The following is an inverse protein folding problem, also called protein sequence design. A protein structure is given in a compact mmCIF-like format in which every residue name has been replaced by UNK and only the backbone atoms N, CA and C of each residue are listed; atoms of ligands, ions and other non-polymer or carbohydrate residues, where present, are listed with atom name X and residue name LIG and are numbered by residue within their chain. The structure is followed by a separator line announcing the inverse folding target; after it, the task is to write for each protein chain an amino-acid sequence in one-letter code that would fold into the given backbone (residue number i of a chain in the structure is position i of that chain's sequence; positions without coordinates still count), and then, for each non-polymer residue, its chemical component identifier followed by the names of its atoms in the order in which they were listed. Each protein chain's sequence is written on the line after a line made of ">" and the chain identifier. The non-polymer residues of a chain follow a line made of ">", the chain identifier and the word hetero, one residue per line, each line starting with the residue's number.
data_IF_400408145201
#
_entry.id   IF_400408145201
#
_cell.length_a   1.000
_cell.length_b   1.000
_cell.length_c   1.000
_cell.angle_alpha   90.00
_cell.angle_beta   90.00
_cell.angle_gamma   90.00
#
_symmetry.space_group_name_H-M   'P 1'
#
loop_
_entity.id
_entity.type
_entity.pdbx_description
1 polymer ?
#
# COMPACT_ATOMS: atom_id res chain seq x y z
N UNK A 1 -13.70 -13.26 18.18
CA UNK A 1 -12.97 -14.47 16.89
C UNK A 1 -11.99 -14.08 16.70
N UNK A 2 -10.18 -14.78 16.35
CA UNK A 2 -9.86 -14.64 16.03
C UNK A 2 -9.19 -14.28 14.27
N UNK A 3 -8.40 -13.05 13.78
CA UNK A 3 -8.24 -13.21 12.28
C UNK A 3 -7.76 -14.24 11.43
N UNK A 4 -7.72 -14.72 10.22
CA UNK A 4 -7.03 -15.51 10.07
C UNK A 4 -5.82 -16.16 9.97
N UNK A 5 -4.61 -14.97 10.62
CA UNK A 5 -3.24 -15.46 10.95
C UNK A 5 -3.22 -15.51 12.07
N UNK A 6 -4.37 -15.90 12.71
CA UNK A 6 -3.74 -16.16 14.80
C UNK A 6 -3.02 -17.62 14.69
N UNK A 7 -2.28 -17.42 15.36
CA UNK A 7 -1.41 -18.43 16.06
C UNK A 7 0.27 -18.34 14.96
N UNK A 8 0.03 -17.28 14.12
CA UNK A 8 1.26 -16.68 13.20
C UNK A 8 2.36 -16.23 14.28
N UNK A 9 3.43 -16.19 14.00
CA UNK A 9 4.18 -15.33 15.49
C UNK A 9 5.24 -14.24 14.16
N UNK A 10 5.26 -13.55 14.60
CA UNK A 10 6.70 -12.41 13.50
C UNK A 10 7.51 -11.62 14.12
N UNK A 11 8.71 -11.49 14.16
CA UNK A 11 9.59 -10.78 14.48
C UNK A 11 9.59 -9.75 13.87
N UNK A 12 9.56 -8.26 13.38
CA UNK A 12 9.93 -7.58 12.77
C UNK A 12 10.98 -6.11 13.41
N UNK A 13 12.06 -6.23 12.66
CA UNK A 13 13.32 -5.42 13.12
C UNK A 13 12.98 -3.71 12.58
N UNK A 14 12.76 -3.18 13.76
CA UNK A 14 12.44 -1.81 13.59
C UNK A 14 12.75 -0.81 12.35
N UNK A 15 12.16 -0.42 11.09
CA UNK A 15 12.80 -0.13 10.04
C UNK A 15 10.92 1.09 9.77
N UNK A 16 11.42 1.70 8.53
CA UNK A 16 10.12 2.44 7.79
C UNK A 16 9.74 2.10 7.09
N UNK A 17 8.48 2.64 6.90
CA UNK A 17 7.74 2.52 4.95
C UNK A 17 7.23 1.24 5.13
N UNK A 18 7.69 -0.03 3.77
CA UNK A 18 6.95 -0.86 3.77
C UNK A 18 7.07 -1.99 4.68
N UNK A 19 8.72 -2.05 5.13
CA UNK A 19 8.68 -2.92 6.41
C UNK A 19 7.96 -3.59 7.54
N UNK A 20 7.54 -2.01 8.21
CA UNK A 20 6.03 -1.60 9.76
C UNK A 20 4.49 -1.82 8.58
N UNK A 21 4.43 -1.40 7.29
CA UNK A 21 3.20 -1.54 6.61
C UNK A 21 2.77 -3.16 6.54
N UNK A 22 3.67 -4.00 6.13
CA UNK A 22 3.52 -5.51 5.83
C UNK A 22 3.55 -6.04 7.44
N UNK A 23 3.90 -6.01 8.65
CA UNK A 23 3.92 -6.63 9.86
C UNK A 23 2.44 -5.79 10.18
N UNK A 24 2.19 -4.14 9.60
CA UNK A 24 0.25 -3.72 10.05
C UNK A 24 -0.18 -4.74 9.92
N UNK A 25 -0.72 -5.12 8.34
CA UNK A 25 -1.33 -6.31 8.39
C UNK A 25 -1.13 -7.14 8.68
N UNK A 26 0.10 -8.07 8.64
CA UNK A 26 -0.08 -9.40 9.77
C UNK A 26 -0.77 -9.36 10.73
N UNK A 27 -0.62 -8.38 11.34
CA UNK A 27 -1.19 -7.65 12.97
C UNK A 27 -2.32 -7.66 12.83
N UNK A 28 -3.17 -6.68 11.75
CA UNK A 28 -4.11 -6.97 11.47
C UNK A 28 -4.98 -7.92 11.13
N UNK A 29 -4.26 -9.09 10.81
CA UNK A 29 -5.08 -10.37 10.51
C UNK A 29 -4.73 -10.95 11.33
N UNK A 30 -4.63 -10.82 12.27
CA UNK A 30 -4.42 -11.32 13.50
C UNK A 30 -2.85 -12.06 14.32
N UNK A 31 -2.15 -12.04 13.22
CA UNK A 31 -0.43 -12.54 13.56
C UNK A 31 -0.50 -12.17 14.59
N UNK A 32 0.65 -12.88 15.61
CA UNK A 32 1.15 -12.38 16.84
C UNK A 32 2.79 -11.73 16.63
N UNK A 33 2.55 -10.38 16.40
CA UNK A 33 3.87 -9.26 15.56
C UNK A 33 4.76 -8.63 16.67
N UNK A 34 5.63 -9.32 17.22
CA UNK A 34 6.46 -8.46 17.92
C UNK A 34 7.68 -7.42 17.64
N UNK A 35 7.74 -6.08 17.50
CA UNK A 35 8.70 -5.39 17.44
C UNK A 35 9.77 -5.60 17.99
N UNK A 36 11.05 -5.42 17.31
CA UNK A 36 12.17 -4.95 18.18
C UNK A 36 13.15 -3.74 17.90
N UNK A 37 13.10 -2.88 18.89
CA UNK A 37 13.43 -1.54 19.27
C UNK A 37 14.45 -1.41 19.72
N UNK A 38 15.04 -0.55 19.45
CA UNK A 38 16.52 0.10 20.05
C UNK A 38 15.96 0.99 21.70
N UNK A 39 16.83 0.37 22.87
CA UNK A 39 16.89 1.04 24.00
C UNK A 39 17.31 2.86 23.60
N UNK A 40 16.10 3.33 24.32
CA UNK A 40 16.18 4.95 24.31
C UNK A 40 16.21 5.83 22.94
N UNK A 41 16.03 5.55 22.01
CA UNK A 41 15.28 5.79 21.03
C UNK A 41 14.05 5.09 20.43
N UNK A 42 13.08 6.11 20.72
CA UNK A 42 11.62 6.33 20.39
C UNK A 42 12.10 6.43 19.22
N UNK A 43 11.69 5.77 18.17
CA UNK A 43 12.02 5.54 16.79
C UNK A 43 11.58 6.87 15.78
N UNK A 44 12.07 7.68 16.09
CA UNK A 44 11.88 9.18 15.60
C UNK A 44 10.46 9.58 15.34
N UNK A 45 9.11 9.10 16.10
CA UNK A 45 8.13 9.52 16.99
C UNK A 45 8.47 10.53 17.63
N UNK A 46 8.22 11.68 17.84
CA UNK A 46 8.04 12.48 19.25
C UNK A 46 7.42 11.90 20.50
N UNK A 47 7.73 12.21 21.23
CA UNK A 47 7.05 11.56 22.52
C UNK A 47 5.37 12.30 22.70
N UNK A 48 4.28 11.79 22.21
CA UNK A 48 2.87 11.89 21.98
C UNK A 48 2.33 11.37 20.94
N UNK A 49 3.17 11.51 20.20
CA UNK A 49 2.44 10.76 18.66
C UNK A 49 2.41 9.42 18.33
N UNK A 50 1.68 8.49 18.07
CA UNK A 50 1.16 7.65 18.39
C UNK A 50 1.07 7.14 16.72
N UNK A 51 2.49 6.89 16.58
CA UNK A 51 2.46 6.66 15.18
C UNK A 51 1.28 5.16 14.49
N UNK A 52 0.18 5.11 14.53
CA UNK A 52 -0.90 4.24 14.02
C UNK A 52 -0.90 3.17 13.31
N UNK A 53 0.51 3.09 12.20
CA UNK A 53 0.87 2.16 11.76
C UNK A 53 1.59 0.98 12.13
N UNK A 54 2.04 1.46 13.60
CA UNK A 54 2.48 0.26 14.73
C UNK A 54 1.52 -0.14 15.58
N UNK A 55 0.00 -0.55 15.48
CA UNK A 55 -0.69 -0.97 15.57
C UNK A 55 -0.95 -2.09 15.58
N UNK A 56 -2.02 -3.02 16.60
CA UNK A 56 -1.47 -4.57 16.46
C UNK A 56 0.52 -5.39 16.61
N UNK A 57 0.72 -4.49 17.65
CA UNK A 57 2.41 -4.73 18.06
C UNK A 57 2.53 -5.26 19.45
N UNK A 58 3.29 -5.84 19.63
CA UNK A 58 3.93 -5.93 21.09
C UNK A 58 5.43 -5.20 20.93
N UNK A 59 5.78 -4.70 21.64
CA UNK A 59 7.21 -4.24 21.73
C UNK A 59 8.44 -4.38 22.58
N UNK A 60 9.70 -5.24 22.32
CA UNK A 60 10.21 -5.43 22.56
C UNK A 60 11.56 -4.30 22.89
N UNK A 61 12.29 -4.12 23.38
CA UNK A 61 14.12 -3.20 23.70
C UNK A 61 14.99 -4.19 23.26
N UNK A 62 15.60 -4.41 21.92
CA UNK A 62 17.09 -4.53 22.16
C UNK A 62 18.18 -4.12 21.55
N UNK A 63 19.55 -3.98 21.97
CA UNK A 63 20.70 -3.25 21.93
C UNK A 63 21.13 -4.33 20.63
N UNK A 64 20.93 -4.59 19.39
CA UNK A 64 21.03 -5.49 18.44
C UNK A 64 22.98 -5.49 18.45
N UNK A 65 23.10 -4.12 18.41
CA UNK A 65 25.26 -4.01 18.69
C UNK A 65 25.58 -4.77 19.73
N UNK A 66 24.70 -5.31 21.04
CA UNK A 66 25.40 -5.73 22.20
C UNK A 66 24.78 -7.16 21.90
N UNK A 67 26.15 -8.32 22.20
CA UNK A 67 25.57 -9.78 22.14
C UNK A 67 24.53 -10.18 22.76
N UNK A 68 23.90 -9.54 24.20
CA UNK A 68 23.17 -9.81 24.82
C UNK A 68 21.81 -9.55 24.03
N UNK A 69 21.71 -8.34 23.28
CA UNK A 69 20.45 -7.78 22.53
C UNK A 69 20.55 -9.19 21.29
N UNK A 70 21.87 -9.34 20.81
CA UNK A 70 21.65 -10.17 19.59
C UNK A 70 20.83 -11.88 20.06
N UNK A 71 21.54 -12.23 21.53
CA UNK A 71 20.95 -13.66 21.52
C UNK A 71 19.84 -13.57 22.13
N UNK A 72 18.92 -12.54 22.73
CA UNK A 72 17.37 -12.13 22.62
C UNK A 72 16.48 -12.06 21.92
N UNK A 73 17.17 -11.33 20.86
CA UNK A 73 16.78 -11.80 19.26
C UNK A 73 16.88 -13.13 18.82
N UNK A 74 17.73 -13.62 18.78
CA UNK A 74 17.97 -15.32 18.24
C UNK A 74 17.09 -16.07 19.19
N UNK A 75 16.76 -16.18 19.82
CA UNK A 75 16.25 -16.71 20.99
C UNK A 75 14.42 -16.49 20.26
N UNK A 76 13.81 -15.34 20.13
CA UNK A 76 12.65 -14.82 20.08
C UNK A 76 12.29 -15.53 18.05
N UNK A 77 13.18 -15.29 17.26
CA UNK A 77 13.35 -16.04 16.36
C UNK A 77 13.43 -17.94 16.03
N UNK A 78 13.98 -18.22 16.88
CA UNK A 78 13.92 -19.65 17.19
C UNK A 78 12.96 -20.05 17.28
N UNK A 79 11.54 -18.98 17.40
CA UNK A 79 10.28 -19.64 17.96
C UNK A 79 9.72 -18.89 17.06
N UNK A 80 9.81 -18.15 16.04
CA UNK A 80 9.34 -17.30 15.49
C UNK A 80 8.60 -18.04 13.63
N UNK A 81 7.76 -17.80 13.25
CA UNK A 81 7.75 -18.28 12.12
C UNK A 81 7.73 -17.28 10.65
N UNK A 82 7.97 -15.59 11.08
CA UNK A 82 8.24 -15.12 10.34
C UNK A 82 8.84 -13.79 10.79
N UNK A 83 10.37 -13.67 10.27
CA UNK A 83 11.48 -12.31 10.25
C UNK A 83 11.52 -11.16 9.56
N UNK A 84 11.01 -10.49 10.39
CA UNK A 84 10.65 -9.20 8.66
C UNK A 84 12.22 -8.04 8.86
N UNK A 85 12.82 -7.55 8.16
CA UNK A 85 13.94 -6.64 8.31
C UNK A 85 13.92 -5.65 6.42
N UNK A 86 14.33 -4.51 7.21
CA UNK A 86 14.31 -3.70 5.56
C UNK A 86 15.48 -2.48 6.07
N UNK A 87 16.11 -3.47 6.21
CA UNK A 87 18.08 -2.51 6.90
C UNK A 87 19.00 -2.49 5.03
N UNK A 88 19.70 -2.13 4.73
CA UNK A 88 20.82 -1.96 3.67
C UNK A 88 21.07 -3.67 3.80
N UNK A 89 21.04 -4.34 2.61
CA UNK A 89 21.70 -5.75 2.45
C UNK A 89 23.60 -5.81 3.01
N UNK A 90 23.68 -6.06 3.89
CA UNK A 90 24.35 -6.90 4.75
C UNK A 90 24.48 -6.39 6.22
N UNK A 91 23.47 -5.94 6.43
CA UNK A 91 23.41 -5.47 7.59
C UNK A 91 23.03 -6.47 8.89
N UNK A 92 22.03 -7.24 8.11
CA UNK A 92 22.06 -8.32 9.64
C UNK A 92 22.75 -9.28 9.61
N UNK A 93 23.18 -9.66 8.30
CA UNK A 93 24.54 -10.32 8.53
C UNK A 93 26.06 -10.05 9.52
N UNK A 94 26.20 -8.70 9.55
CA UNK A 94 27.04 -7.98 10.27
C UNK A 94 26.48 -7.71 12.07
N UNK A 95 25.26 -7.98 11.58
CA UNK A 95 24.76 -7.67 13.43
C UNK A 95 24.35 -9.58 13.95
N UNK A 96 25.17 -10.37 13.46
CA UNK A 96 24.90 -11.85 13.33
C UNK A 96 23.40 -12.51 13.53
N UNK A 97 22.52 -11.45 12.80
CA UNK A 97 21.11 -12.09 12.89
C UNK A 97 20.61 -12.37 10.85
N UNK A 98 21.85 -12.57 9.77
CA UNK A 98 21.91 -12.77 8.70
C UNK A 98 20.84 -14.45 8.51
N UNK A 99 20.76 -14.27 6.90
CA UNK A 99 19.82 -15.47 6.97
C UNK A 99 20.24 -16.91 7.67
N UNK A 100 21.40 -16.78 7.66
CA UNK A 100 22.58 -17.94 7.96
C UNK A 100 22.75 -18.08 9.40
N UNK A 101 22.23 -17.08 9.89
CA UNK A 101 22.73 -17.22 11.23
C UNK A 101 21.21 -17.81 11.95
N UNK A 102 20.63 -17.44 11.25
CA UNK A 102 19.32 -17.61 11.93
C UNK A 102 18.62 -18.86 11.33
N UNK A 103 18.86 -19.18 10.17
CA UNK A 103 18.59 -20.72 9.81
C UNK A 103 19.18 -21.45 10.92
N UNK A 104 20.36 -21.38 11.50
CA UNK A 104 20.92 -22.18 12.69
C UNK A 104 19.95 -22.68 13.91
N UNK A 105 19.01 -21.54 14.27
CA UNK A 105 18.33 -21.68 15.61
C UNK A 105 16.45 -21.95 14.57
N UNK A 106 17.15 -22.03 13.47
CA UNK A 106 15.21 -22.22 13.35
C UNK A 106 14.81 -22.38 11.80
N UNK A 107 15.30 -23.44 11.25
CA UNK A 107 15.33 -23.92 10.04
C UNK A 107 13.98 -23.60 9.15
N UNK A 108 12.66 -23.41 9.17
CA UNK A 108 11.50 -23.38 9.47
C UNK A 108 11.18 -21.91 9.06
N UNK A 109 12.13 -20.88 9.74
CA UNK A 109 11.65 -19.56 9.07
C UNK A 109 11.68 -18.76 7.96
N UNK A 110 10.59 -17.99 7.60
CA UNK A 110 10.47 -17.27 6.59
C UNK A 110 11.38 -16.16 6.87
N UNK A 111 11.98 -15.48 6.33
CA UNK A 111 12.81 -14.24 6.36
C UNK A 111 12.93 -14.21 5.26
N UNK A 112 12.23 -12.60 5.80
CA UNK A 112 11.90 -11.38 4.56
C UNK A 112 12.45 -10.25 4.71
N UNK A 113 13.13 -9.94 3.38
CA UNK A 113 14.28 -8.87 3.25
C UNK A 113 13.29 -7.84 2.46
N UNK A 114 13.39 -6.36 2.78
CA UNK A 114 12.11 -5.36 2.26
C UNK A 114 13.26 -4.14 2.34
N UNK A 115 13.55 -4.29 0.78
CA UNK A 115 14.39 -3.25 0.20
C UNK A 115 14.28 -2.56 -1.02
N UNK A 116 14.32 -1.41 -1.67
CA UNK A 116 14.17 -0.90 -2.69
C UNK A 116 14.85 -1.66 -3.19
N UNK A 117 15.74 -1.96 -3.48
CA UNK A 117 16.57 -2.39 -4.50
C UNK A 117 17.07 -3.56 -4.92
N UNK A 118 16.72 -4.60 -4.08
CA UNK A 118 17.35 -5.77 -3.62
C UNK A 118 18.65 -6.54 -3.23
N UNK A 119 18.74 -7.11 -3.14
CA UNK A 119 19.63 -7.81 -2.09
C UNK A 119 21.26 -7.86 -3.25
N UNK A 120 20.75 -7.95 -4.38
CA UNK A 120 22.21 -8.00 -5.41
C UNK A 120 21.91 -6.62 -6.42
N UNK A 121 23.12 -6.52 -7.29
CA UNK A 121 23.05 -5.79 -8.64
C UNK A 121 23.83 -4.35 -7.88
N UNK A 122 24.15 -3.54 -9.37
CA UNK A 122 24.68 -2.28 -9.02
C UNK A 122 24.24 -1.55 -7.76
N UNK A 123 23.17 -1.36 -7.47
CA UNK A 123 22.25 -0.19 -7.10
C UNK A 123 21.85 -0.64 -5.40
N UNK A 124 22.49 -2.19 -5.16
CA UNK A 124 21.92 -3.02 -4.07
C UNK A 124 22.20 -2.27 -2.73
N UNK A 125 23.67 -1.16 -2.76
CA UNK A 125 24.21 -0.98 -1.72
C UNK A 125 23.68 1.20 -1.73
N UNK A 126 23.32 1.12 -2.46
CA UNK A 126 22.38 2.52 -3.04
C UNK A 126 21.38 2.98 -1.98
N UNK A 127 21.21 4.12 -1.30
CA UNK A 127 20.16 5.13 -0.75
C UNK A 127 19.60 5.02 -1.60
N UNK A 128 17.62 5.02 -1.08
CA UNK A 128 16.90 5.91 -2.11
C UNK A 128 15.67 5.43 -0.93
N UNK A 129 14.63 6.54 -1.62
CA UNK A 129 13.10 6.54 -1.12
C UNK A 129 12.10 6.07 -2.17
N UNK A 130 10.73 5.29 -2.24
CA UNK A 130 9.82 5.14 -3.02
C UNK A 130 10.09 5.96 -4.24
N UNK A 131 10.24 7.04 -4.49
CA UNK A 131 10.46 8.12 -6.12
C UNK A 131 11.60 7.59 -6.91
N UNK A 132 12.79 7.00 -5.91
CA UNK A 132 13.91 6.74 -6.65
C UNK A 132 13.58 5.25 -7.25
N UNK A 133 13.11 4.38 -6.60
CA UNK A 133 12.36 3.19 -7.08
C UNK A 133 11.51 2.84 -8.24
N UNK A 134 10.50 3.69 -8.08
CA UNK A 134 9.48 4.03 -9.68
C UNK A 134 10.43 4.62 -10.44
N UNK A 135 11.36 5.70 -10.51
CA UNK A 135 11.76 6.30 -11.56
C UNK A 135 12.81 5.46 -12.17
N UNK A 136 13.30 4.38 -11.79
CA UNK A 136 14.07 3.68 -12.37
C UNK A 136 13.29 2.21 -13.29
N UNK A 137 11.51 2.10 -13.39
CA UNK A 137 11.16 0.88 -13.96
C UNK A 137 10.26 1.99 -14.86
N UNK A 138 10.25 2.76 -14.77
CA UNK A 138 9.10 3.84 -15.80
C UNK A 138 8.21 4.29 -15.47
N UNK A 139 7.78 3.53 -14.02
CA UNK A 139 6.19 4.22 -13.38
C UNK A 139 6.09 5.36 -13.12
N UNK A 140 6.94 5.93 -12.53
CA UNK A 140 7.02 7.74 -12.20
C UNK A 140 6.75 8.15 -13.42
N UNK A 141 7.84 8.19 -14.71
CA UNK A 141 7.80 8.56 -15.94
C UNK A 141 6.35 8.94 -16.36
N UNK A 142 5.22 7.71 -16.35
CA UNK A 142 3.76 7.48 -16.70
C UNK A 142 2.99 8.65 -15.96
N UNK A 143 3.33 9.22 -15.00
CA UNK A 143 2.41 9.23 -13.44
C UNK A 143 2.30 11.44 -14.08
N UNK A 144 1.32 11.54 -14.34
CA UNK A 144 1.45 13.61 -14.59
C UNK A 144 0.17 13.36 -15.48
N UNK A 145 0.31 15.35 -15.73
CA UNK A 145 -0.29 16.14 -16.84
C UNK A 145 0.36 15.57 -18.17
N UNK A 146 -0.23 15.73 -19.14
CA UNK A 146 0.45 16.05 -20.62
C UNK A 146 1.69 17.35 -20.30
N UNK A 147 3.13 17.20 -21.01
CA UNK A 147 3.83 18.80 -20.59
C UNK A 147 4.24 19.26 -19.34
N UNK A 148 3.87 18.76 -17.97
CA UNK A 148 4.25 18.94 -17.07
C UNK A 148 5.30 17.74 -16.60
N UNK A 149 6.05 17.81 -15.50
CA UNK A 149 7.04 17.38 -14.98
C UNK A 149 6.39 16.21 -14.41
N UNK A 150 6.61 14.67 -14.17
CA UNK A 150 6.23 13.76 -13.42
C UNK A 150 6.08 14.09 -12.16
N UNK A 151 5.03 13.49 -11.74
CA UNK A 151 4.27 14.02 -10.12
C UNK A 151 4.40 12.20 -9.18
N UNK A 152 4.98 12.77 -8.12
CA UNK A 152 4.97 11.05 -7.39
C UNK A 152 4.02 11.09 -6.74
N UNK A 153 2.81 9.91 -7.30
CA UNK A 153 1.66 9.45 -6.45
C UNK A 153 1.95 8.49 -5.16
N UNK A 154 2.36 10.00 -4.31
CA UNK A 154 3.16 10.03 -2.47
C UNK A 154 3.80 8.55 -2.99
N UNK A 155 3.72 7.96 -1.93
CA UNK A 155 4.57 6.38 -1.60
C UNK A 155 3.66 5.38 -1.76
N UNK A 156 2.83 5.20 -2.96
CA UNK A 156 2.09 3.76 -2.82
C UNK A 156 2.19 3.79 -3.60
N UNK A 157 2.65 4.03 -4.72
CA UNK A 157 3.44 2.74 -6.14
C UNK A 157 4.79 1.63 -5.45
N UNK A 158 5.83 2.14 -4.79
CA UNK A 158 7.30 1.63 -4.25
C UNK A 158 7.13 0.74 -3.03
N UNK A 159 6.86 2.30 -1.91
CA UNK A 159 6.80 1.27 -0.59
C UNK A 159 5.21 0.32 -0.47
N UNK A 160 4.65 0.81 -1.44
CA UNK A 160 2.96 0.15 -0.21
C UNK A 160 2.73 -1.23 -1.36
N UNK A 161 2.30 -0.59 -2.40
CA UNK A 161 1.33 -1.23 -3.34
C UNK A 161 2.99 -2.05 -4.26
N UNK A 162 3.82 -1.97 -4.71
CA UNK A 162 4.96 -2.44 -5.04
C UNK A 162 6.00 -2.87 -4.29
N UNK A 163 5.76 -2.87 -2.91
CA UNK A 163 6.76 -3.26 -1.76
C UNK A 163 6.16 -4.19 -0.76
N UNK A 164 5.56 -3.59 0.20
CA UNK A 164 5.17 -4.07 1.38
C UNK A 164 3.89 -5.47 0.94
N UNK A 165 2.92 -5.01 0.00
CA UNK A 165 1.85 -5.34 -0.58
C UNK A 165 2.86 -6.89 -0.77
N UNK A 166 3.73 -6.70 -2.00
CA UNK A 166 4.97 -8.33 -2.80
C UNK A 166 5.44 -8.58 -1.63
N UNK A 167 6.09 -8.24 -0.33
CA UNK A 167 6.51 -8.63 1.05
C UNK A 167 5.40 -9.60 1.61
N UNK A 168 4.34 -9.02 1.56
CA UNK A 168 2.74 -10.26 2.05
C UNK A 168 2.73 -10.97 1.36
N UNK A 169 2.89 -10.76 0.15
CA UNK A 169 2.48 -12.33 -1.12
C UNK A 169 3.41 -13.40 -1.18
N UNK A 170 4.70 -12.25 -0.88
CA UNK A 170 5.93 -13.34 -0.73
C UNK A 170 5.84 -14.25 0.78
N UNK A 171 5.52 -13.69 1.52
CA UNK A 171 5.93 -14.21 3.07
C UNK A 171 4.45 -15.28 3.21
N UNK A 172 3.23 -15.31 2.73
CA UNK A 172 2.34 -16.20 2.92
C UNK A 172 2.24 -17.18 1.67
N UNK A 173 3.13 -16.82 0.62
CA UNK A 173 3.68 -18.02 -0.48
C UNK A 173 4.29 -18.58 0.14
N UNK A 174 5.29 -18.43 0.93
CA UNK A 174 6.69 -19.19 1.51
C UNK A 174 5.64 -19.99 3.23
N UNK A 175 4.70 -19.37 3.39
CA UNK A 175 4.16 -20.12 4.80
C UNK A 175 3.18 -21.40 3.84
N UNK A 176 2.40 -21.52 3.01
CA UNK A 176 2.27 -22.19 2.32
C UNK A 176 2.74 -23.11 2.10
N UNK A 177 3.94 -23.14 1.06
CA UNK A 177 5.02 -24.13 0.46
C UNK A 177 5.45 -24.97 2.04
N UNK A 178 6.37 -23.95 2.87
CA UNK A 178 5.79 -24.93 4.35
C UNK A 178 5.07 -25.91 4.53
N UNK A 179 4.23 -25.66 4.28
CA UNK A 179 3.30 -27.05 4.58
C UNK A 179 3.61 -28.17 4.00
N UNK A 180 4.32 -28.24 2.82
CA UNK A 180 4.62 -29.31 2.30
C UNK A 180 6.41 -30.07 2.36
N UNK A 181 6.83 -28.82 2.44
CA UNK A 181 8.54 -29.12 2.17
C UNK A 181 8.97 -28.77 4.03
N UNK A 182 8.21 -28.22 5.21
CA UNK A 182 8.50 -28.34 6.47
C UNK A 182 9.44 -27.34 6.79
N UNK A 183 10.05 -26.58 5.61
CA UNK A 183 11.46 -25.88 5.70
C UNK A 183 10.92 -24.02 5.35
N UNK A 184 11.32 -22.99 5.82
CA UNK A 184 11.40 -22.11 5.68
C UNK A 184 12.60 -21.26 4.30
N UNK A 185 12.02 -20.34 4.10
CA UNK A 185 12.74 -19.88 2.90
C UNK A 185 13.55 -17.95 2.99
N UNK A 186 14.11 -17.47 2.06
CA UNK A 186 14.73 -16.32 1.95
C UNK A 186 13.37 -15.64 1.13
N UNK A 187 13.39 -14.43 1.52
CA UNK A 187 12.36 -13.64 0.34
C UNK A 187 13.00 -12.59 0.21
N UNK A 188 13.64 -12.28 -1.04
CA UNK A 188 14.03 -10.91 -1.21
C UNK A 188 13.02 -9.78 -2.03
N UNK A 189 12.20 -9.17 -1.37
CA UNK A 189 11.48 -8.28 -2.07
C UNK A 189 11.66 -6.61 -2.46
N UNK A 190 12.16 -6.78 -3.54
CA UNK A 190 12.43 -5.50 -4.11
C UNK A 190 11.27 -4.54 -4.47
N UNK A 191 11.22 -3.00 -3.96
CA UNK A 191 10.53 -2.09 -4.83
C UNK A 191 10.00 -2.04 -5.93
N UNK A 192 11.67 -2.20 -6.76
CA UNK A 192 11.74 -1.58 -7.91
C UNK A 192 11.02 -2.96 -8.65
N UNK A 193 11.10 -4.06 -8.87
CA UNK A 193 10.63 -5.20 -8.63
C UNK A 193 9.00 -5.57 -8.77
N UNK A 194 8.56 -5.29 -7.52
CA UNK A 194 6.96 -5.37 -7.49
C UNK A 194 6.52 -4.06 -8.07
N UNK A 195 6.97 -3.27 -7.57
CA UNK A 195 6.17 -1.74 -8.78
C UNK A 195 5.88 -2.07 -10.22
N UNK A 196 7.21 -2.79 -10.54
CA UNK A 196 7.20 -3.23 -12.20
C UNK A 196 5.65 -4.36 -12.27
N UNK A 197 5.53 -5.17 -11.75
CA UNK A 197 4.82 -6.20 -11.77
C UNK A 197 3.63 -5.81 -11.16
N UNK A 198 3.77 -4.29 -10.59
CA UNK A 198 2.58 -3.93 -10.02
C UNK A 198 1.72 -2.99 -11.68
N UNK A 199 2.28 -2.72 -11.99
CA UNK A 199 2.26 -2.25 -13.72
C UNK A 199 2.42 -2.70 -14.86
N UNK A 200 2.14 -4.39 -14.64
CA UNK A 200 2.14 -5.53 -15.79
C UNK A 200 0.95 -4.94 -16.96
N UNK A 201 -0.32 -4.10 -16.43
CA UNK A 201 -1.01 -4.05 -17.89
C UNK A 201 -0.92 -2.88 -18.53
N UNK A 202 -0.19 -1.84 -18.00
CA UNK A 202 0.85 -1.17 -19.04
C UNK A 202 1.87 -1.54 -19.52
N UNK A 203 2.52 -3.14 -19.00
CA UNK A 203 3.24 -3.17 -20.22
C UNK A 203 3.21 -3.96 -20.98
N UNK A 204 1.97 -4.51 -20.79
CA UNK A 204 1.10 -5.77 -22.07
C UNK A 204 0.19 -4.47 -22.91
N UNK A 205 0.06 -3.45 -22.62
CA UNK A 205 -1.05 -2.11 -22.89
C UNK A 205 0.20 -1.85 -24.58
N UNK A 206 1.69 -1.33 -23.42
CA UNK A 206 2.39 -0.80 -24.63
C UNK A 206 2.89 -2.28 -25.59
N UNK A 207 2.95 -3.79 -24.93
CA UNK A 207 3.23 -4.21 -26.34
C UNK A 207 2.30 -4.86 -27.16
N UNK A 208 0.91 -4.00 -27.09
CA UNK A 208 -0.03 -4.33 -27.92
C UNK A 208 -0.27 -2.43 -29.05
N UNK A 209 0.46 -1.96 -28.72
CA UNK A 209 0.29 -1.11 -29.48
C UNK A 209 -0.94 0.08 -28.75
N UNK A 210 -1.53 -0.30 -27.82
CA UNK A 210 -2.60 0.25 -26.81
C UNK A 210 -2.15 1.86 -25.43
N UNK A 211 -0.90 1.78 -25.78
CA UNK A 211 -0.16 2.26 -24.64
C UNK A 211 0.88 3.44 -24.99
N UNK A 212 1.35 4.54 -25.39
CA UNK A 212 2.26 5.38 -25.48
C UNK A 212 3.20 5.52 -24.15
N UNK A 213 4.65 6.16 -24.64
CA UNK A 213 5.58 6.31 -23.40
C UNK A 213 5.14 8.17 -23.04
N UNK A 214 4.48 8.71 -24.06
CA UNK A 214 4.24 10.19 -23.84
C UNK A 214 2.85 10.33 -22.73
N UNK A 215 3.09 10.70 -21.70
CA UNK A 215 2.39 10.89 -20.35
C UNK A 215 1.32 11.70 -20.56
N UNK A 216 0.37 11.23 -20.15
CA UNK A 216 -1.05 11.88 -20.13
C UNK A 216 -1.79 11.72 -21.33
N UNK A 217 -1.58 11.30 -22.03
CA UNK A 217 -2.25 10.98 -23.33
C UNK A 217 -2.66 9.59 -23.71
N UNK A 218 -2.67 8.63 -22.63
CA UNK A 218 -3.39 6.83 -22.47
C UNK A 218 -4.71 7.62 -21.96
N UNK A 219 -5.30 6.00 -22.18
CA UNK A 219 -6.88 5.91 -21.57
C UNK A 219 -7.05 5.91 -19.92
N UNK A 220 -5.84 5.70 -19.47
CA UNK A 220 -6.07 5.71 -18.17
C UNK A 220 -4.90 6.75 -17.36
N UNK A 221 -4.03 7.00 -17.78
CA UNK A 221 -2.81 8.38 -17.29
C UNK A 221 -3.64 9.69 -17.67
N UNK A 222 -5.18 9.95 -17.39
CA UNK A 222 -5.89 11.67 -17.80
C UNK A 222 -5.88 12.07 -19.42
N UNK A 223 -5.48 11.09 -20.36
CA UNK A 223 -5.46 11.54 -21.63
C UNK A 223 -6.99 11.39 -21.90
N UNK A 224 -7.70 10.73 -21.32
CA UNK A 224 -9.31 10.15 -22.11
C UNK A 224 -10.33 10.88 -21.65
N UNK A 225 -10.87 11.54 -21.76
CA UNK A 225 -11.98 12.37 -21.19
C UNK A 225 -12.70 11.97 -20.02
N UNK A 226 -13.38 10.82 -20.74
CA UNK A 226 -14.25 10.04 -19.74
C UNK A 226 -13.28 9.19 -19.08
N UNK A 227 -12.01 9.36 -18.48
CA UNK A 227 -10.96 8.91 -17.64
C UNK A 227 -10.28 9.71 -16.86
N UNK A 228 -10.94 10.87 -16.39
CA UNK A 228 -10.21 12.04 -15.53
C UNK A 228 -11.03 12.48 -13.94
N UNK A 229 -10.76 13.60 -13.91
CA UNK A 229 -11.00 14.21 -13.55
C UNK A 229 -11.57 16.04 -13.60
N UNK A 230 -12.62 16.27 -13.14
CA UNK A 230 -13.16 17.69 -13.91
C UNK A 230 -13.94 18.82 -12.34
N UNK A 231 -13.25 19.90 -12.51
CA UNK A 231 -13.44 21.02 -11.95
C UNK A 231 -14.94 21.22 -12.05
N UNK A 232 -15.79 21.77 -10.67
CA UNK A 232 -17.37 22.05 -10.78
C UNK A 232 -17.09 23.18 -9.99
N UNK A 233 -18.24 24.12 -9.79
CA UNK A 233 -18.52 25.06 -9.95
C UNK A 233 -17.96 26.12 -8.73
N UNK A 234 -17.71 25.37 -7.40
CA UNK A 234 -17.32 25.11 -5.99
C UNK A 234 -15.50 25.07 -5.90
N UNK A 235 -15.03 25.01 -7.12
CA UNK A 235 -13.76 24.72 -7.20
C UNK A 235 -13.40 23.74 -6.38
N UNK A 236 -14.26 22.19 -6.34
CA UNK A 236 -13.87 21.18 -6.12
C UNK A 236 -14.61 20.37 -7.42
N UNK A 237 -13.67 18.81 -7.31
CA UNK A 237 -13.54 18.11 -8.07
C UNK A 237 -14.62 17.12 -8.30
N UNK A 238 -15.06 16.28 -9.54
CA UNK A 238 -15.90 15.06 -10.12
C UNK A 238 -14.52 14.27 -10.33
N UNK A 239 -14.69 12.62 -10.16
CA UNK A 239 -14.25 12.09 -10.83
C UNK A 239 -15.10 11.08 -12.23
N UNK A 240 -14.61 11.01 -12.71
CA UNK A 240 -15.32 10.43 -14.31
C UNK A 240 -14.43 9.20 -14.61
N UNK A 241 -14.96 7.86 -14.64
CA UNK A 241 -14.27 6.98 -15.29
C UNK A 241 -15.26 5.81 -16.41
N UNK A 242 -15.90 6.34 -16.97
CA UNK A 242 -17.03 6.01 -18.18
C UNK A 242 -16.24 5.11 -19.24
N UNK A 243 -15.30 4.13 -19.19
CA UNK A 243 -15.11 3.87 -20.25
C UNK A 243 -15.52 2.89 -21.00
N UNK A 244 -16.82 2.01 -20.27
CA UNK A 244 -17.53 1.47 -21.59
C UNK A 244 -18.88 2.34 -21.70
N UNK A 245 -19.00 2.30 -23.09
CA UNK A 245 -20.14 2.81 -23.92
C UNK A 245 -21.16 3.22 -23.06
N UNK A 246 -22.04 2.06 -22.57
CA UNK A 246 -23.21 2.68 -21.87
C UNK A 246 -23.29 3.10 -20.79
N UNK A 247 -22.04 3.32 -20.00
CA UNK A 247 -21.80 3.92 -18.44
C UNK A 247 -21.50 5.43 -19.78
N UNK A 248 -20.88 5.62 -20.11
CA UNK A 248 -20.90 6.66 -21.17
C UNK A 248 -21.84 7.25 -21.77
N UNK A 249 -22.80 6.72 -21.81
CA UNK A 249 -24.12 7.19 -22.18
C UNK A 249 -25.00 7.82 -21.00
N UNK A 250 -24.94 7.09 -19.69
CA UNK A 250 -25.54 7.55 -18.85
C UNK A 250 -24.79 8.79 -18.27
N UNK A 251 -23.40 8.95 -18.29
CA UNK A 251 -22.60 10.38 -18.20
C UNK A 251 -23.22 11.40 -18.80
N UNK A 252 -23.51 11.23 -20.27
CA UNK A 252 -23.95 11.77 -21.43
C UNK A 252 -25.14 12.54 -20.80
N UNK A 253 -26.62 11.97 -20.57
CA UNK A 253 -27.58 12.15 -19.83
C UNK A 253 -27.63 12.76 -18.36
N UNK A 254 -27.03 11.97 -17.76
CA UNK A 254 -26.80 13.18 -16.58
C UNK A 254 -25.91 14.64 -16.35
N UNK A 255 -25.35 14.77 -17.31
CA UNK A 255 -24.05 16.13 -17.62
C UNK A 255 -25.34 16.98 -18.81
N UNK A 256 -27.00 15.87 -19.21
CA UNK A 256 -27.69 16.76 -19.95
C UNK A 256 -27.39 16.93 -21.52
N UNK A 257 -26.13 16.37 -22.04
CA UNK A 257 -25.24 16.38 -23.46
C UNK A 257 -26.04 15.74 -24.41
N UNK A 258 -26.42 15.99 -25.27
CA UNK A 258 -26.89 14.90 -26.46
C UNK A 258 -25.69 14.77 -27.64
N UNK A 259 -25.24 13.48 -27.38
CA UNK A 259 -24.36 12.67 -27.97
C UNK A 259 -24.20 12.81 -29.83
N UNK A 260 -25.44 13.07 -30.25
CA UNK A 260 -25.35 13.63 -31.38
C UNK A 260 -24.68 15.02 -31.66
N UNK A 261 -24.36 15.75 -30.88
CA UNK A 261 -23.66 17.00 -30.82
C UNK A 261 -22.25 16.85 -30.52
N UNK A 262 -21.52 15.88 -29.72
CA UNK A 262 -20.22 15.60 -29.73
C UNK A 262 -19.52 14.66 -30.32
N UNK A 263 -18.26 14.72 -30.65
CA UNK A 263 -17.47 13.44 -30.91
C UNK A 263 -17.50 12.45 -30.32
N UNK A 264 -17.50 11.63 -31.57
CA UNK A 264 -17.01 10.03 -30.54
C UNK A 264 -16.59 9.95 -29.37
N UNK A 265 -16.98 9.07 -28.07
CA UNK A 265 -16.12 8.58 -27.17
C UNK A 265 -14.42 8.33 -27.44
N UNK A 266 -14.87 7.75 -28.39
CA UNK A 266 -12.55 7.22 -29.01
C UNK A 266 -12.11 7.79 -30.05
N UNK A 267 -12.90 9.13 -30.49
CA UNK A 267 -12.15 9.97 -31.52
C UNK A 267 -11.42 10.85 -30.68
N UNK A 268 -9.70 10.01 -30.71
CA UNK A 268 -8.97 10.64 -29.92
C UNK A 268 -8.55 11.61 -30.60
N UNK A 269 -8.91 12.10 -31.72
CA UNK A 269 -8.46 13.33 -32.56
C UNK A 269 -9.25 14.70 -32.14
N UNK A 270 -10.28 14.24 -31.55
CA UNK A 270 -11.17 15.39 -31.06
C UNK A 270 -11.48 15.06 -29.35
N UNK A 271 -10.66 14.71 -29.03
CA UNK A 271 -10.90 14.28 -27.36
C UNK A 271 -10.56 15.67 -26.93
N UNK A 272 -9.70 17.07 -27.24
CA UNK A 272 -9.59 18.16 -26.84
C UNK A 272 -11.41 18.61 -26.85
N UNK A 273 -12.22 18.56 -27.87
CA UNK A 273 -13.48 18.90 -28.11
C UNK A 273 -14.14 18.85 -26.87
N UNK A 274 -14.12 16.65 -26.97
CA UNK A 274 -15.03 16.50 -26.01
C UNK A 274 -14.95 16.56 -25.01
N UNK A 275 -13.46 17.03 -24.09
CA UNK A 275 -13.25 17.76 -22.87
C UNK A 275 -13.64 19.18 -22.47
N UNK A 276 -13.66 19.55 -23.93
CA UNK A 276 -14.34 21.66 -23.40
C UNK A 276 -15.82 20.79 -22.79
N UNK A 277 -16.67 20.41 -23.82
CA UNK A 277 -17.85 20.22 -23.16
C UNK A 277 -18.05 19.02 -21.89
N UNK A 278 -17.40 18.45 -21.79
CA UNK A 278 -17.23 17.99 -19.70
C UNK A 278 -16.73 18.74 -19.40
N UNK A 279 -15.87 19.82 -19.59
CA UNK A 279 -15.60 20.46 -18.19
C UNK A 279 -16.63 22.20 -18.32
N UNK A 280 -17.20 22.53 -19.63
CA UNK A 280 -18.22 23.25 -19.52
C UNK A 280 -19.61 22.61 -18.98
N UNK A 281 -19.88 21.30 -18.77
CA UNK A 281 -21.06 20.76 -17.67
C UNK A 281 -20.60 21.11 -16.50
N UNK A 282 -19.63 20.41 -16.00
CA UNK A 282 -19.45 20.06 -14.88
C UNK A 282 -19.28 21.40 -14.02
N UNK A 283 -18.51 22.75 -14.98
CA UNK A 283 -18.55 23.57 -14.15
C UNK A 283 -19.98 24.37 -14.19
N UNK A 284 -20.46 24.11 -14.51
CA UNK A 284 -22.17 24.69 -14.59
C UNK A 284 -22.79 24.41 -12.95
N UNK A 285 -22.51 23.57 -12.29
CA UNK A 285 -22.53 23.22 -10.86
C UNK A 285 -21.77 22.56 -10.12
N UNK A 286 -22.33 22.85 -8.84
CA UNK A 286 -20.95 22.43 -7.62
C UNK A 286 -21.25 20.76 -7.39
N UNK A 287 -19.84 20.37 -6.58
CA UNK A 287 -19.75 18.77 -6.85
C UNK A 287 -21.28 18.38 -5.89
N UNK A 288 -21.86 18.69 -4.97
CA UNK A 288 -22.34 17.76 -4.00
C UNK A 288 -23.87 17.83 -5.11
N UNK A 289 -24.57 18.90 -6.25
CA UNK A 289 -25.63 18.74 -7.15
C UNK A 289 -24.83 17.54 -7.98
N UNK A 290 -23.82 17.38 -8.48
CA UNK A 290 -23.43 16.43 -9.49
C UNK A 290 -23.51 15.10 -8.76
N UNK A 291 -22.94 15.01 -7.59
CA UNK A 291 -22.93 13.66 -6.71
C UNK A 291 -24.54 13.08 -6.30
N UNK A 292 -25.22 13.83 -6.51
CA UNK A 292 -26.98 13.37 -6.12
C UNK A 292 -27.34 13.20 -8.09
N UNK A 293 -26.97 13.70 -8.74
CA UNK A 293 -27.20 13.81 -10.55
C UNK A 293 -26.90 12.09 -10.99
N UNK A 294 -25.58 11.67 -9.99
CA UNK A 294 -25.15 10.84 -10.74
C UNK A 294 -25.00 9.63 -9.50
N UNK A 295 -25.53 9.92 -8.18
CA UNK A 295 -25.90 8.93 -7.15
C UNK A 295 -26.78 7.64 -7.70
N UNK A 296 -26.43 6.36 -7.75
CA UNK A 296 -27.52 5.14 -8.21
C UNK A 296 -27.09 5.23 -9.51
N UNK A 297 -26.76 5.31 -10.44
CA UNK A 297 -26.49 5.75 -11.85
C UNK A 297 -25.38 4.81 -12.07
N UNK A 298 -24.87 3.99 -13.38
CA UNK A 298 -23.75 3.40 -13.79
C UNK A 298 -23.29 4.35 -14.64
N UNK A 299 -23.20 5.74 -14.12
CA UNK A 299 -22.42 6.32 -15.23
C UNK A 299 -20.91 7.08 -14.92
N UNK A 300 -20.05 6.06 -13.77
CA UNK A 300 -19.17 6.04 -12.94
C UNK A 300 -18.48 7.63 -12.77
N UNK A 301 -19.43 8.03 -11.92
CA UNK A 301 -19.00 9.61 -12.16
C UNK A 301 -19.58 9.89 -10.16
N UNK A 302 -18.20 9.87 -9.73
CA UNK A 302 -18.15 10.44 -8.33
C UNK A 302 -17.71 11.42 -7.63
N UNK A 303 -17.97 11.84 -6.37
CA UNK A 303 -17.02 13.19 -5.68
C UNK A 303 -15.56 12.48 -5.60
N UNK A 304 -14.74 13.55 -5.56
CA UNK A 304 -13.31 12.89 -5.09
C UNK A 304 -13.47 14.47 -3.49
N UNK A 305 -13.46 13.80 -2.74
CA UNK A 305 -13.27 13.71 -1.39
C UNK A 305 -11.76 13.72 -1.03
N UNK A 306 -11.74 14.79 0.07
CA UNK A 306 -10.73 14.86 0.93
C UNK A 306 -10.63 14.21 2.15
N UNK A 307 -9.56 13.96 2.64
CA UNK A 307 -9.74 13.19 3.68
C UNK A 307 -10.60 13.22 4.87
N UNK A 308 -10.79 14.66 5.12
CA UNK A 308 -12.07 15.32 6.37
C UNK A 308 -13.53 14.80 5.61
N UNK A 309 -13.56 14.51 4.85
CA UNK A 309 -14.78 14.61 4.08
C UNK A 309 -15.74 13.06 3.86
N UNK A 310 -14.14 11.86 4.14
CA UNK A 310 -14.96 10.69 4.06
C UNK A 310 -15.90 10.13 4.63
N UNK A 311 -15.74 10.49 5.66
CA UNK A 311 -17.16 9.68 6.44
C UNK A 311 -18.29 10.33 6.69
N UNK A 312 -18.49 11.27 5.29
CA UNK A 312 -19.69 11.89 5.79
C UNK A 312 -20.19 11.04 4.08
N UNK A 313 -19.53 10.25 3.78
CA UNK A 313 -19.89 9.53 2.25
C UNK A 313 -20.65 8.05 2.80
N UNK A 314 -22.02 7.99 2.87
CA UNK A 314 -22.51 7.05 3.51
C UNK A 314 -22.15 5.52 2.71
N UNK A 315 -21.21 5.51 2.05
CA UNK A 315 -20.79 3.91 1.71
C UNK A 315 -19.90 3.34 2.01
N UNK A 316 -18.95 4.28 2.32
CA UNK A 316 -17.57 4.77 3.70
C UNK A 316 -18.25 4.09 5.10
N UNK A 317 -18.66 4.90 5.36
CA UNK A 317 -18.94 4.70 7.14
C UNK A 317 -20.01 3.34 6.92
N UNK A 318 -21.48 3.17 6.48
CA UNK A 318 -22.35 1.83 6.56
C UNK A 318 -21.45 0.60 6.39
N UNK A 319 -20.15 0.80 5.45
CA UNK A 319 -19.19 -0.13 5.35
C UNK A 319 -18.51 -0.89 6.70
N UNK A 320 -18.33 0.90 7.30
CA UNK A 320 -17.47 0.91 8.58
C UNK A 320 -16.12 1.03 8.03
N UNK A 321 -15.43 1.61 6.80
CA UNK A 321 -14.01 1.54 6.31
C UNK A 321 -13.18 1.40 7.34
N UNK A 322 -13.64 2.43 7.74
CA UNK A 322 -12.34 3.40 9.08
C UNK A 322 -13.30 2.93 10.73
N UNK A 323 -12.30 3.16 11.13
CA UNK A 323 -12.61 3.61 13.02
C UNK A 323 -11.98 4.73 13.61
N UNK A 324 -12.34 5.23 14.75
CA UNK A 324 -12.09 6.12 15.43
C UNK A 324 -10.60 6.02 15.98
N UNK A 325 -9.65 6.29 16.50
CA UNK A 325 -8.71 6.03 17.54
C UNK A 325 -8.73 7.42 18.14
N UNK A 326 -9.66 8.01 19.54
CA UNK A 326 -9.35 9.34 20.15
C UNK A 326 -9.22 10.39 19.39
N UNK A 327 -10.43 10.37 18.36
CA UNK A 327 -10.03 11.10 16.94
C UNK A 327 -9.65 11.27 16.28
N UNK A 328 -8.49 10.52 15.89
CA UNK A 328 -8.22 9.79 15.11
C UNK A 328 -8.28 8.94 13.57
N UNK A 329 -9.08 9.28 12.77
CA UNK A 329 -9.22 8.06 12.05
C UNK A 329 -8.72 7.53 11.08
N UNK A 330 -8.64 5.73 11.72
CA UNK A 330 -7.72 5.28 10.78
C UNK A 330 -8.91 4.49 9.94
N UNK A 331 -8.11 3.58 9.00
CA UNK A 331 -8.91 2.37 8.18
C UNK A 331 -8.67 0.98 9.20
N UNK A 332 -9.82 0.48 8.74
CA UNK A 332 -9.86 -1.20 9.40
C UNK A 332 -9.06 -2.08 8.61
N UNK A 333 -8.78 -3.23 9.24
CA UNK A 333 -8.29 -4.14 8.63
C UNK A 333 -8.82 -4.82 7.36
N UNK A 334 -8.35 -5.10 6.39
CA UNK A 334 -8.67 -5.30 4.69
C UNK A 334 -7.64 -6.43 4.49
N UNK A 335 -8.29 -7.38 3.64
CA UNK A 335 -9.61 -7.59 3.13
C UNK A 335 -10.89 -8.19 3.98
N UNK A 336 -11.99 -8.48 4.05
CA UNK A 336 -12.85 -9.13 4.77
C UNK A 336 -13.33 -10.29 5.04
N UNK A 337 -13.05 -11.36 5.84
CA UNK A 337 -13.20 -12.48 6.06
C UNK A 337 -14.70 -12.67 7.07
N UNK A 338 -15.65 -13.78 6.29
CA UNK A 338 -16.76 -14.27 6.65
C UNK A 338 -16.94 -15.03 8.25
N UNK A 339 -15.86 -15.39 7.89
CA UNK A 339 -15.76 -16.18 9.04
C UNK A 339 -14.94 -15.74 10.59
N UNK A 340 -13.51 -15.88 9.89
CA UNK A 340 -12.43 -15.32 10.96
C UNK A 340 -12.49 -14.18 10.99
N UNK A 341 -13.71 -13.13 11.47
CA UNK A 341 -13.63 -11.98 12.00
C UNK A 341 -12.38 -11.34 12.06
N UNK A 342 -11.94 -9.71 11.79
CA UNK A 342 -11.35 -8.98 11.70
C UNK A 342 -11.50 -8.05 13.42
N UNK A 343 -11.01 -7.77 14.11
CA UNK A 343 -11.15 -6.90 15.19
C UNK A 343 -10.71 -5.80 15.00
N UNK A 344 -11.29 -4.60 15.75
CA UNK A 344 -10.66 -2.96 15.52
C UNK A 344 -9.35 -3.49 15.85
N UNK A 345 -8.21 -2.74 15.39
CA UNK A 345 -6.83 -2.56 15.71
C UNK A 345 -6.61 -2.18 17.51
N UNK A 346 -5.59 -2.49 18.16
CA UNK A 346 -5.38 -2.26 18.98
C UNK A 346 -4.28 -1.37 18.86
N UNK A 347 -4.35 -0.14 19.89
CA UNK A 347 -2.84 0.50 19.65
C UNK A 347 -1.56 0.18 20.09
N UNK A 348 -0.60 1.34 19.24
CA UNK A 348 0.69 0.97 19.70
C UNK A 348 1.37 1.25 21.36
N UNK A 349 2.26 -0.13 21.17
CA UNK A 349 2.45 -0.49 22.44
C UNK A 349 3.71 0.62 22.86
N UNK A 350 4.09 0.81 24.07
CA UNK A 350 5.02 2.05 24.92
C UNK A 350 6.48 0.94 24.44
N UNK A 351 7.49 1.74 23.45
CA UNK A 351 8.64 1.03 22.93
C UNK A 351 8.80 -0.04 24.50
N UNK A 352 9.58 -0.99 24.37
CA UNK A 352 9.24 -2.21 24.95
C UNK A 352 8.86 -2.81 26.43
N UNK A 353 7.57 -1.93 26.46
CA UNK A 353 6.50 -2.49 27.23
C UNK A 353 6.27 -4.19 27.94
N UNK A 354 6.86 -4.62 26.84
CA UNK A 354 5.68 -6.09 26.28
C UNK A 354 7.43 -7.19 26.72
N UNK A 355 8.67 -6.74 26.85
CA UNK A 355 10.06 -7.68 27.00
C UNK A 355 9.43 -8.82 28.09
N UNK A 356 9.43 -8.48 28.95
CA UNK A 356 9.09 -10.09 29.78
C UNK A 356 7.55 -10.96 29.55
N UNK A 357 6.67 -10.17 29.09
CA UNK A 357 5.57 -10.90 28.86
C UNK A 357 5.61 -12.02 27.12
N UNK A 358 6.77 -11.36 26.42
CA UNK A 358 6.59 -11.55 25.19
C UNK A 358 7.77 -13.09 25.69
N UNK A 359 8.95 -12.64 26.47
CA UNK A 359 9.45 -13.57 26.57
C UNK A 359 8.91 -14.97 27.24
N UNK A 360 7.99 -14.99 28.23
CA UNK A 360 7.10 -15.96 29.09
C UNK A 360 6.11 -16.60 27.77
N UNK A 361 5.51 -15.72 26.95
CA UNK A 361 4.72 -16.54 25.84
C UNK A 361 5.38 -17.45 24.73
N UNK A 362 6.80 -16.77 24.32
CA UNK A 362 7.21 -17.55 23.57
C UNK A 362 8.60 -18.70 23.75
N UNK A 363 8.51 -18.63 24.97
CA UNK A 363 9.87 -19.61 25.58
C UNK A 363 9.26 -20.94 25.29
#
# INVERSE_FOLDING_TARGET
>A
MAGPLAGLRVVELAGIGPGPHAAMILGDLGADVVRIERPGKGGGVPAGDRDAMLRNRRSVAANLKEPEGRDLVLRLIAKADVLIEGYRPGVTERLGLGPQDCAEVNDRLIYARMTGWGQQGPRALQAGHDINYISLNGTLHAIGRKGDKPVPPLNLAGDFGGGSMFLLVGILSALYERQASGKGQVIDAAMVDGSAVLMQMMWGFRANGLWSDERGTNMLDTGAPYYDTYETADGKYMAVGAIEPQFYAELLKGLGLDAADLPAQNDIARWPELREAFTKAFAAHDRAHWTKVFQGTDACATPVLSFAEVLDEPHVAERNTFYDDEGNLQPMPAPRFSRSTLSTPTPPPVSGADTEAVLRDWS
#
